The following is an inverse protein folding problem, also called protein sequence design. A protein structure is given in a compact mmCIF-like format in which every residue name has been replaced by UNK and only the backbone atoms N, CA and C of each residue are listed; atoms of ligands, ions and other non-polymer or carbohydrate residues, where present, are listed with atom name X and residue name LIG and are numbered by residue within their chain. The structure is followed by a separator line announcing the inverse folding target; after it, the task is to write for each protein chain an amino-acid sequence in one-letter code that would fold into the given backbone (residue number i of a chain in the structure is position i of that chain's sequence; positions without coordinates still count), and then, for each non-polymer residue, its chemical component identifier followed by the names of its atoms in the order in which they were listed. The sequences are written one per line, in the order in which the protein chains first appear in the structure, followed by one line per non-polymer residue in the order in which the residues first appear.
data_IF_913167295490
#
_entry.id   IF_913167295490
#
_cell.length_a   1.000
_cell.length_b   1.000
_cell.length_c   1.000
_cell.angle_alpha   90.00
_cell.angle_beta   90.00
_cell.angle_gamma   90.00
#
_symmetry.space_group_name_H-M   'P 1'
#
loop_
_entity.id
_entity.type
_entity.pdbx_description
1 polymer ?
#
# COMPACT_ATOMS: atom_id res chain seq x y z
N UNK A 1 -14.15 18.37 -14.56
CA UNK A 1 -15.26 17.50 -14.33
C UNK A 1 -15.09 16.98 -13.02
N UNK A 2 -15.91 16.72 -11.81
CA UNK A 2 -15.23 15.98 -10.47
C UNK A 2 -15.92 14.78 -10.72
N UNK A 3 -15.04 14.00 -10.68
CA UNK A 3 -15.75 12.27 -11.20
C UNK A 3 -14.88 11.24 -9.96
N UNK A 4 -15.05 10.60 -9.50
CA UNK A 4 -14.22 9.87 -8.62
C UNK A 4 -13.42 9.02 -9.30
N UNK A 5 -12.40 9.29 -9.23
CA UNK A 5 -10.91 8.54 -10.12
C UNK A 5 -9.94 7.97 -9.24
N UNK A 6 -9.60 6.26 -9.73
CA UNK A 6 -8.34 5.93 -8.68
C UNK A 6 -7.36 5.57 -9.91
N UNK A 7 -5.85 6.23 -9.41
CA UNK A 7 -5.16 6.19 -10.54
C UNK A 7 -3.17 5.60 -10.07
N UNK A 8 -2.57 5.28 -10.50
CA UNK A 8 -1.20 4.42 -10.20
C UNK A 8 -0.15 5.60 -11.40
N UNK A 9 0.49 6.07 -10.88
CA UNK A 9 1.85 6.59 -11.46
C UNK A 9 2.61 5.37 -11.27
N UNK A 10 3.40 5.25 -12.11
CA UNK A 10 4.56 4.20 -12.31
C UNK A 10 5.93 4.65 -12.85
N UNK A 11 7.30 4.16 -12.69
CA UNK A 11 8.52 4.51 -13.30
C UNK A 11 8.98 2.89 -12.91
N UNK A 12 9.92 3.25 -13.17
CA UNK A 12 11.36 1.85 -13.29
C UNK A 12 12.67 2.90 -12.71
N UNK A 13 13.05 1.73 -12.00
CA UNK A 13 14.42 2.25 -11.46
C UNK A 13 14.73 0.74 -11.23
N UNK A 14 16.34 0.54 -11.73
CA UNK A 14 17.20 -0.35 -11.76
C UNK A 14 16.41 -1.67 -12.11
N UNK A 15 15.89 -1.01 -13.15
CA UNK A 15 15.00 -2.85 -13.57
C UNK A 15 13.45 -3.51 -13.07
N UNK A 16 13.61 -2.94 -11.97
CA UNK A 16 11.96 -2.85 -11.23
C UNK A 16 10.92 -1.75 -10.93
N UNK A 17 9.85 -1.96 -11.04
CA UNK A 17 8.83 -0.88 -10.81
C UNK A 17 8.83 0.16 -9.20
N UNK A 18 8.57 1.13 -9.46
CA UNK A 18 7.98 1.93 -8.12
C UNK A 18 6.82 2.51 -8.72
N UNK A 19 6.27 2.22 -7.80
CA UNK A 19 4.36 3.00 -8.06
C UNK A 19 3.93 3.73 -7.20
N UNK A 20 2.98 4.49 -7.09
CA UNK A 20 2.27 5.51 -6.73
C UNK A 20 0.89 5.10 -6.91
N UNK A 21 0.41 4.86 -5.85
CA UNK A 21 -1.57 4.39 -6.37
C UNK A 21 -2.11 5.56 -4.73
N UNK A 22 -3.34 6.26 -6.18
CA UNK A 22 -4.17 7.47 -5.33
C UNK A 22 -5.55 7.22 -5.59
N UNK A 23 -6.06 8.19 -5.25
CA UNK A 23 -7.75 8.45 -5.31
C UNK A 23 -8.11 10.24 -5.36
N UNK A 24 -8.83 10.29 -6.18
CA UNK A 24 -9.28 11.97 -6.34
C UNK A 24 -10.49 11.94 -6.66
N UNK A 25 -11.43 12.67 -6.70
CA UNK A 25 -12.55 13.58 -7.29
C UNK A 25 -12.23 14.36 -8.21
N UNK A 26 -11.16 14.68 -8.37
CA UNK A 26 -10.56 15.79 -9.90
C UNK A 26 -9.21 15.28 -10.00
N UNK A 27 -9.08 14.66 -11.00
CA UNK A 27 -7.66 13.33 -11.82
C UNK A 27 -6.73 14.63 -12.37
N UNK A 28 -7.44 15.85 -12.64
CA UNK A 28 -6.51 17.03 -13.66
C UNK A 28 -6.24 18.04 -12.63
N UNK A 29 -6.71 18.55 -11.69
CA UNK A 29 -6.21 18.87 -10.39
C UNK A 29 -5.03 18.56 -9.56
N UNK A 30 -4.90 17.42 -8.99
CA UNK A 30 -4.52 15.92 -8.65
C UNK A 30 -3.09 15.90 -9.24
N UNK A 31 -3.05 15.61 -11.01
CA UNK A 31 -2.00 15.48 -10.99
C UNK A 31 -1.35 16.69 -11.78
N UNK A 32 -1.97 17.75 -11.91
CA UNK A 32 -1.26 18.95 -11.37
C UNK A 32 -0.84 19.86 -9.98
N UNK A 33 -1.23 19.07 -9.13
CA UNK A 33 -0.61 19.35 -8.15
C UNK A 33 0.93 18.36 -7.19
N UNK A 34 0.64 16.91 -8.24
CA UNK A 34 2.21 15.83 -8.19
C UNK A 34 3.13 16.62 -8.81
N UNK A 35 3.07 17.04 -10.28
CA UNK A 35 4.05 17.99 -10.67
C UNK A 35 4.47 19.28 -10.13
N UNK A 36 3.38 20.26 -10.04
CA UNK A 36 4.35 21.23 -8.95
C UNK A 36 4.79 21.16 -7.90
N UNK A 37 4.67 19.93 -7.15
CA UNK A 37 5.34 19.67 -6.33
C UNK A 37 6.61 18.93 -6.46
N UNK A 38 6.82 18.18 -7.74
CA UNK A 38 7.67 17.46 -7.95
C UNK A 38 9.31 18.62 -8.42
N UNK A 39 8.49 19.77 -8.50
CA UNK A 39 9.52 20.95 -8.71
C UNK A 39 10.02 21.90 -7.20
N UNK A 40 9.78 21.57 -6.15
CA UNK A 40 9.62 22.01 -4.70
C UNK A 40 10.38 20.98 -3.86
N UNK A 41 9.75 19.79 -4.10
CA UNK A 41 10.18 18.60 -2.89
C UNK A 41 10.69 17.66 -3.56
N UNK A 42 12.20 17.08 -2.80
CA UNK A 42 12.58 15.88 -3.19
C UNK A 42 11.85 14.46 -2.72
N UNK A 43 11.76 13.69 -3.31
CA UNK A 43 11.22 12.41 -3.00
C UNK A 43 11.04 11.44 -4.17
N UNK A 44 9.88 10.58 -4.19
CA UNK A 44 9.21 10.21 -5.33
C UNK A 44 8.26 10.84 -6.61
N UNK A 45 7.44 12.18 -6.12
CA UNK A 45 7.63 13.24 -7.09
C UNK A 45 8.21 13.58 -7.81
N UNK A 46 9.67 13.68 -7.99
CA UNK A 46 10.60 13.91 -8.67
C UNK A 46 10.93 12.63 -9.93
N UNK A 47 10.27 11.78 -9.71
CA UNK A 47 10.49 10.35 -10.34
C UNK A 47 9.33 10.85 -11.55
N UNK A 48 8.30 11.42 -11.41
CA UNK A 48 7.81 11.35 -12.81
C UNK A 48 7.99 12.02 -13.93
N UNK A 49 9.27 12.65 -14.01
CA UNK A 49 9.79 13.41 -15.34
C UNK A 49 10.40 12.23 -15.44
N UNK A 50 10.73 11.11 -15.16
CA UNK A 50 11.10 10.12 -15.98
C UNK A 50 10.76 9.64 -17.35
N UNK A 51 11.28 9.52 -18.35
CA UNK A 51 11.46 8.92 -19.55
C UNK A 51 9.98 7.80 -19.51
N UNK A 52 10.33 6.89 -18.73
CA UNK A 52 9.24 6.13 -18.57
C UNK A 52 8.49 5.78 -17.49
N UNK A 53 8.42 6.98 -16.82
CA UNK A 53 7.03 7.18 -16.30
C UNK A 53 6.03 7.43 -17.18
N UNK A 54 4.99 6.67 -16.20
CA UNK A 54 3.44 6.62 -16.79
C UNK A 54 2.38 7.06 -15.48
N UNK A 55 1.20 6.80 -16.61
CA UNK A 55 -0.04 7.06 -15.64
C UNK A 55 -1.21 6.56 -16.06
N UNK A 56 -1.29 5.39 -15.55
CA UNK A 56 -3.18 4.92 -15.65
C UNK A 56 -4.07 5.40 -14.77
N UNK A 57 -5.10 5.24 -15.67
CA UNK A 57 -6.57 6.52 -15.08
C UNK A 57 -7.80 5.59 -15.01
N UNK A 58 -7.84 5.10 -14.01
CA UNK A 58 -9.27 4.35 -13.81
C UNK A 58 -10.48 4.53 -13.10
N UNK A 59 -11.21 4.96 -14.18
CA UNK A 59 -12.74 4.82 -13.63
C UNK A 59 -13.66 4.28 -13.79
N UNK A 60 -14.88 4.39 -13.23
CA UNK A 60 -16.05 3.14 -13.69
C UNK A 60 -17.25 4.02 -13.27
N UNK A 61 -18.54 3.80 -13.71
CA UNK A 61 -19.63 4.34 -13.59
C UNK A 61 -20.28 4.27 -12.16
N UNK A 62 -19.90 3.30 -11.41
CA UNK A 62 -20.33 3.07 -9.85
C UNK A 62 -19.00 3.52 -9.01
N UNK A 63 -18.50 4.49 -9.42
CA UNK A 63 -17.50 5.11 -8.03
C UNK A 63 -17.84 5.78 -7.72
N UNK A 64 -18.00 5.90 -6.52
CA UNK A 64 -17.73 7.05 -5.52
C UNK A 64 -16.91 7.18 -4.62
N UNK A 65 -16.81 8.47 -3.59
CA UNK A 65 -15.76 8.28 -2.78
C UNK A 65 -14.96 6.91 -1.98
N UNK A 66 -16.43 6.20 -1.25
CA UNK A 66 -15.58 4.92 -0.61
C UNK A 66 -15.30 3.70 -1.22
N UNK A 67 -16.01 3.56 -2.86
CA UNK A 67 -15.35 2.36 -3.74
C UNK A 67 -13.95 2.66 -4.12
N UNK A 68 -14.02 4.02 -4.35
CA UNK A 68 -12.26 4.46 -4.96
C UNK A 68 -11.41 4.19 -3.70
N UNK A 69 -12.14 4.35 -2.77
CA UNK A 69 -10.87 4.39 -1.26
C UNK A 69 -10.33 2.58 -1.37
N UNK A 70 -11.52 1.87 -1.16
CA UNK A 70 -11.20 0.00 -1.73
C UNK A 70 -10.89 0.22 -2.14
N UNK A 71 -10.61 0.01 -3.97
CA UNK A 71 -10.01 0.09 -4.73
C UNK A 71 -8.30 0.40 -4.91
N UNK A 72 -8.29 1.88 -4.52
CA UNK A 72 -6.71 2.12 -4.03
C UNK A 72 -6.00 1.05 -3.07
N UNK A 73 -6.99 0.80 -2.28
CA UNK A 73 -6.30 -0.16 -1.14
C UNK A 73 -5.97 -1.65 -1.50
N UNK A 74 -6.90 -2.05 -2.17
CA UNK A 74 -6.31 -3.46 -2.78
C UNK A 74 -5.47 -3.28 -4.32
N UNK A 75 -5.69 -2.03 -4.57
CA UNK A 75 -4.53 -2.02 -5.79
C UNK A 75 -3.47 -2.15 -4.99
N UNK A 76 -3.04 -0.91 -4.13
CA UNK A 76 -1.88 -1.23 -3.15
C UNK A 76 -1.23 -2.77 -2.65
N UNK A 77 -2.45 -3.18 -2.17
CA UNK A 77 -2.12 -4.60 -1.79
C UNK A 77 -1.32 -5.50 -3.09
N UNK A 78 -2.60 -5.88 -3.81
CA UNK A 78 -1.83 -6.30 -5.06
C UNK A 78 -0.52 -5.92 -5.68
N UNK A 79 -0.06 -4.08 -5.36
CA UNK A 79 0.89 -3.76 -6.05
C UNK A 79 2.12 -3.99 -5.19
N UNK A 80 1.62 -4.15 -3.89
CA UNK A 80 2.94 -4.52 -3.14
C UNK A 80 3.50 -6.22 -3.08
N UNK A 81 2.48 -7.21 -4.14
CA UNK A 81 2.60 -8.69 -3.29
C UNK A 81 3.05 -8.43 -5.52
N UNK A 82 3.26 -7.64 -6.17
CA UNK A 82 4.06 -8.30 -7.30
C UNK A 82 5.64 -7.98 -7.42
N UNK A 83 6.15 -9.16 -7.79
CA UNK A 83 7.70 -9.33 -7.61
C UNK A 83 8.30 -7.97 -8.42
N UNK A 84 7.94 -7.67 -9.12
CA UNK A 84 8.70 -7.23 -9.69
C UNK A 84 8.56 -5.45 -9.34
N UNK A 85 7.40 -5.31 -8.20
CA UNK A 85 7.15 -4.63 -7.76
C UNK A 85 8.24 -4.19 -6.55
N UNK A 86 9.04 -2.71 -6.42
CA UNK A 86 9.99 -2.78 -5.34
C UNK A 86 9.50 -1.83 -4.70
N UNK A 87 9.04 -0.77 -4.41
CA UNK A 87 7.89 0.57 -3.64
C UNK A 87 6.82 0.87 -4.34
N UNK A 88 5.57 0.48 -3.25
CA UNK A 88 4.86 1.15 -3.42
C UNK A 88 4.60 2.18 -2.20
N UNK A 89 4.04 3.70 -3.03
CA UNK A 89 3.57 4.91 -2.39
C UNK A 89 2.67 4.85 -1.98
N UNK A 90 2.32 5.85 -0.94
CA UNK A 90 1.24 6.36 -0.39
C UNK A 90 -0.20 5.39 0.15
N UNK A 91 0.51 4.37 1.15
CA UNK A 91 0.13 3.35 1.70
C UNK A 91 -0.50 4.02 3.13
N UNK A 92 -2.16 3.73 2.70
CA UNK A 92 -2.62 4.34 4.14
C UNK A 92 -4.26 3.43 4.72
N UNK A 93 -4.23 3.28 5.81
CA UNK A 93 -5.40 2.42 6.45
C UNK A 93 -6.65 3.24 5.77
N UNK A 94 -7.60 2.09 5.50
CA UNK A 94 -8.36 2.82 4.68
C UNK A 94 -10.15 1.51 5.82
N UNK A 95 -10.03 2.62 7.02
CA UNK A 95 -11.22 1.93 8.05
C UNK A 95 -12.50 1.56 8.01
N UNK A 96 -12.97 1.66 6.44
CA UNK A 96 -14.14 1.75 5.75
C UNK A 96 -15.13 0.13 5.87
N UNK A 97 -16.46 0.25 6.46
CA UNK A 97 -16.66 -1.20 7.23
C UNK A 97 -17.78 -1.97 5.57
N UNK A 98 -18.99 -0.82 5.48
CA UNK A 98 -20.07 -0.97 4.99
C UNK A 98 -20.54 0.10 4.15
N UNK A 99 -20.64 -0.12 2.86
CA UNK A 99 -21.10 0.90 1.77
C UNK A 99 -21.65 0.67 0.60
N UNK A 100 -22.65 1.10 0.06
CA UNK A 100 -22.86 0.77 -1.49
C UNK A 100 -21.94 1.56 -2.35
N UNK A 101 -21.80 0.60 -3.88
CA UNK A 101 -22.05 -0.85 -3.76
C UNK A 101 -20.96 -2.01 -3.28
N UNK A 102 -21.11 -2.23 -1.90
CA UNK A 102 -19.85 -2.86 -1.48
C UNK A 102 -20.05 -4.75 -2.33
N UNK A 103 -21.02 -4.96 -2.43
CA UNK A 103 -21.35 -6.51 -3.35
C UNK A 103 -20.68 -6.60 -4.67
N UNK A 104 -20.69 -5.23 -5.37
CA UNK A 104 -19.87 -5.65 -6.01
C UNK A 104 -18.34 -5.01 -6.52
N UNK A 105 -17.76 -4.85 -5.66
CA UNK A 105 -16.80 -4.81 -5.00
C UNK A 105 -15.59 -5.67 -6.22
N UNK A 106 -15.75 -6.85 -5.88
CA UNK A 106 -14.77 -7.90 -6.08
C UNK A 106 -15.30 -7.91 -8.02
N UNK A 107 -16.18 -7.90 -8.48
CA UNK A 107 -16.36 -7.96 -9.99
C UNK A 107 -15.97 -7.04 -10.86
N UNK A 108 -16.45 -5.46 -10.05
CA UNK A 108 -15.57 -4.11 -10.63
C UNK A 108 -13.84 -4.54 -10.51
N UNK A 109 -13.17 -4.78 -9.05
CA UNK A 109 -12.10 -5.19 -8.98
C UNK A 109 -11.37 -5.76 -10.16
N UNK A 110 -12.06 -7.24 -9.60
CA UNK A 110 -11.36 -7.82 -11.26
C UNK A 110 -11.43 -7.52 -12.53
N UNK A 111 -12.37 -6.93 -12.80
CA UNK A 111 -12.72 -6.22 -14.49
C UNK A 111 -11.28 -4.74 -14.59
N UNK A 112 -11.35 -4.25 -13.44
CA UNK A 112 -10.22 -3.19 -13.35
C UNK A 112 -8.46 -3.80 -13.77
N UNK A 113 -8.33 -4.90 -12.85
CA UNK A 113 -7.19 -5.53 -12.57
C UNK A 113 -7.05 -6.22 -14.24
N UNK A 114 -7.89 -7.03 -14.91
CA UNK A 114 -7.90 -7.63 -15.97
C UNK A 114 -7.10 -6.25 -17.25
N UNK A 115 -8.24 -4.96 -16.82
CA UNK A 115 -7.72 -4.37 -17.76
C UNK A 115 -6.24 -3.57 -17.80
N UNK A 116 -6.05 -3.29 -16.92
CA UNK A 116 -4.46 -2.61 -16.04
C UNK A 116 -3.82 -3.83 -17.07
N UNK A 117 -4.01 -5.24 -17.22
CA UNK A 117 -2.91 -6.41 -17.20
C UNK A 117 -3.08 -6.64 -19.00
N UNK A 118 -3.98 -5.84 -19.41
CA UNK A 118 -3.70 -5.83 -20.85
C UNK A 118 -2.88 -4.87 -21.37
N UNK A 119 -2.89 -3.85 -20.17
CA UNK A 119 -1.23 -2.54 -20.93
C UNK A 119 -0.17 -3.03 -20.31
N UNK A 120 -0.18 -3.66 -19.35
CA UNK A 120 1.16 -4.12 -19.04
C UNK A 120 0.99 -5.71 -18.04
N UNK A 121 1.68 -6.49 -18.77
CA UNK A 121 1.42 -7.71 -17.86
C UNK A 121 2.87 -7.87 -17.11
N UNK A 122 3.82 -7.08 -17.10
CA UNK A 122 4.98 -7.01 -16.44
C UNK A 122 4.48 -6.68 -14.60
N UNK A 123 3.78 -5.45 -14.91
CA UNK A 123 3.38 -4.88 -13.96
C UNK A 123 2.45 -5.56 -13.33
N UNK A 124 1.37 -5.86 -13.99
CA UNK A 124 -0.23 -6.72 -13.31
C UNK A 124 -0.27 -7.83 -13.71
N UNK A 125 0.46 -8.78 -12.89
CA UNK A 125 0.37 -10.44 -13.24
C UNK A 125 -0.93 -10.75 -13.06
N UNK A 126 -1.24 -12.34 -13.09
CA UNK A 126 -2.18 -12.75 -12.72
C UNK A 126 -2.90 -12.66 -11.21
N UNK A 127 -4.12 -12.38 -10.87
CA UNK A 127 -4.67 -12.66 -9.57
C UNK A 127 -4.59 -14.13 -9.17
N UNK A 128 -4.50 -15.33 -9.56
CA UNK A 128 -3.53 -16.14 -8.78
C UNK A 128 -2.39 -16.00 -8.39
N UNK A 129 -1.76 -15.37 -8.96
CA UNK A 129 -0.16 -15.34 -8.81
C UNK A 129 0.24 -14.32 -7.63
N UNK A 130 -0.86 -13.34 -7.60
CA UNK A 130 -0.60 -12.11 -6.71
C UNK A 130 -1.27 -13.38 -5.57
N UNK A 131 -2.40 -13.52 -5.07
CA UNK A 131 -3.14 -14.30 -4.06
C UNK A 131 -2.15 -15.81 -3.41
N UNK A 132 -1.18 -16.18 -4.38
CA UNK A 132 -0.44 -17.31 -3.82
C UNK A 132 0.77 -16.64 -3.73
N UNK A 133 0.96 -15.59 -3.70
CA UNK A 133 2.07 -14.92 -3.25
C UNK A 133 2.50 -15.14 -1.53
N UNK A 134 3.48 -15.53 -1.09
CA UNK A 134 3.63 -15.56 0.18
C UNK A 134 3.61 -13.42 0.88
N UNK A 135 4.09 -12.71 0.27
CA UNK A 135 3.95 -11.30 0.48
C UNK A 135 2.42 -10.87 0.37
N UNK A 136 1.77 -11.42 -0.41
CA UNK A 136 -0.09 -11.16 -0.14
C UNK A 136 -0.42 -11.91 1.12
N UNK A 137 0.14 -12.97 1.41
CA UNK A 137 -0.96 -13.45 2.59
C UNK A 137 0.03 -12.86 3.91
N UNK A 138 0.75 -12.33 3.93
CA UNK A 138 1.55 -11.86 4.92
C UNK A 138 1.27 -10.56 5.00
N UNK A 139 0.36 -9.80 4.07
CA UNK A 139 0.03 -8.41 3.76
C UNK A 139 -0.14 -7.79 4.97
N UNK A 140 0.71 -6.41 4.96
CA UNK A 140 -0.06 -5.40 6.19
C UNK A 140 -1.11 -5.11 6.20
N UNK A 141 -1.68 -4.93 5.12
CA UNK A 141 -2.83 -4.59 4.82
C UNK A 141 -4.12 -5.59 4.87
N UNK A 142 -4.13 -6.68 5.44
CA UNK A 142 -4.91 -7.39 6.06
C UNK A 142 -5.96 -6.64 7.29
N UNK A 143 -6.95 -7.01 7.40
CA UNK A 143 -7.74 -6.42 8.16
C UNK A 143 -7.48 -7.20 9.64
N UNK A 144 -7.26 -6.38 10.45
CA UNK A 144 -7.20 -6.85 11.75
C UNK A 144 -8.18 -7.28 12.91
N UNK A 145 -8.07 -8.00 13.33
CA UNK A 145 -9.02 -8.04 14.77
C UNK A 145 -9.03 -7.17 15.61
N UNK A 146 -9.89 -6.89 16.78
CA UNK A 146 -9.95 -5.84 17.53
C UNK A 146 -8.61 -6.12 18.61
N UNK A 147 -8.24 -7.46 18.68
CA UNK A 147 -7.22 -7.77 19.87
C UNK A 147 -5.95 -7.69 19.03
N UNK A 148 -5.56 -7.70 17.50
CA UNK A 148 -4.68 -7.72 16.94
C UNK A 148 -4.27 -6.33 16.93
N UNK A 149 -5.64 -5.24 16.71
CA UNK A 149 -4.75 -3.57 16.79
C UNK A 149 -4.89 -3.51 17.57
N UNK A 150 -4.95 -3.81 18.69
CA UNK A 150 -4.53 -3.53 20.41
C UNK A 150 -3.24 -3.91 20.58
N UNK A 151 -2.93 -5.44 20.21
CA UNK A 151 -1.28 -5.52 20.59
C UNK A 151 -0.25 -5.24 19.40
N UNK A 152 -0.80 -4.07 18.12
CA UNK A 152 -0.31 -3.54 17.13
C UNK A 152 0.02 -2.09 17.77
N UNK A 153 -1.03 -1.44 18.61
CA UNK A 153 -0.76 0.18 19.42
C UNK A 153 0.01 -0.79 20.48
N UNK A 154 0.30 -1.71 21.20
CA UNK A 154 0.99 -1.41 22.60
C UNK A 154 2.60 -1.82 21.78
N UNK A 155 2.36 -2.81 20.73
CA UNK A 155 4.15 -3.05 20.29
C UNK A 155 4.51 -1.78 19.83
N UNK A 156 3.55 -0.83 18.97
CA UNK A 156 4.72 0.36 18.68
C UNK A 156 4.60 1.25 19.61
N UNK A 157 4.16 1.29 20.87
CA UNK A 157 4.18 2.27 21.56
C UNK A 157 5.41 1.76 22.36
N UNK A 158 5.85 0.84 22.62
CA UNK A 158 6.60 0.23 22.97
C UNK A 158 7.96 -0.02 22.33
N UNK A 159 8.17 0.50 21.25
CA UNK A 159 9.38 0.15 20.17
C UNK A 159 9.76 1.68 20.20
N UNK A 160 8.37 2.75 20.17
CA UNK A 160 8.78 4.12 20.39
C UNK A 160 9.31 4.73 21.85
N UNK A 161 8.95 4.31 22.86
CA UNK A 161 9.64 4.08 24.15
C UNK A 161 10.87 4.14 24.18
N UNK A 162 11.03 2.82 23.81
CA UNK A 162 12.43 2.29 23.72
C UNK A 162 13.17 3.50 22.91
N UNK A 163 13.15 3.91 21.05
CA UNK A 163 13.83 4.94 20.87
C UNK A 163 13.63 6.14 21.72
N UNK A 164 12.74 6.22 22.35
CA UNK A 164 13.19 7.82 22.75
C UNK A 164 14.10 7.87 24.17
N UNK A 165 14.06 6.57 24.45
CA UNK A 165 15.22 6.47 25.70
C UNK A 165 16.70 6.09 25.40
N UNK A 166 16.70 5.95 24.04
CA UNK A 166 17.92 5.34 23.39
C UNK A 166 18.34 3.91 24.14
N UNK A 167 16.62 3.09 24.38
CA UNK A 167 17.44 1.60 25.01
C UNK A 167 17.74 0.73 23.71
N UNK A 168 18.51 -0.11 23.65
CA UNK A 168 19.32 -1.15 22.55
C UNK A 168 18.79 -2.24 23.34
N UNK A 169 18.90 -3.44 22.37
CA UNK A 169 18.69 -5.01 22.61
C UNK A 169 17.52 -5.20 23.52
N UNK A 170 16.36 -4.17 23.10
CA UNK A 170 14.81 -4.66 23.55
C UNK A 170 14.62 -5.93 22.93
N UNK A 171 13.63 -6.64 23.45
CA UNK A 171 13.06 -7.67 23.20
C UNK A 171 11.25 -8.14 23.13
N UNK A 172 10.50 -7.75 21.96
CA UNK A 172 9.10 -8.16 22.45
C UNK A 172 8.36 -9.84 21.21
N UNK A 173 8.08 -10.50 22.44
CA UNK A 173 7.46 -11.89 22.19
C UNK A 173 5.94 -11.32 21.79
N UNK A 174 5.98 -11.54 20.77
CA UNK A 174 4.07 -12.55 20.99
C UNK A 174 3.80 -14.03 20.69
N UNK A 175 2.87 -14.27 21.18
CA UNK A 175 2.98 -15.51 21.83
C UNK A 175 0.97 -15.73 20.93
N UNK A 176 0.87 -17.24 20.69
CA UNK A 176 -0.83 -17.19 20.20
C UNK A 176 -0.63 -18.59 19.37
N UNK A 177 -1.99 -19.17 19.05
CA UNK A 177 -1.83 -20.48 18.53
C UNK A 177 -1.90 -20.46 17.31
N UNK A 178 -1.03 -21.58 16.64
CA UNK A 178 -1.12 -21.46 14.96
C UNK A 178 -2.71 -20.78 14.41
N UNK A 179 -2.29 -20.26 13.41
CA UNK A 179 -3.89 -19.28 12.44
C UNK A 179 -4.42 -18.23 13.49
N UNK A 180 -3.82 -17.83 14.01
CA UNK A 180 -4.18 -16.38 14.99
C UNK A 180 -3.86 -15.52 14.51
N UNK A 181 -2.90 -15.44 13.11
CA UNK A 181 -2.37 -14.49 12.02
C UNK A 181 -1.12 -13.66 12.67
N UNK A 182 -0.34 -14.06 13.51
CA UNK A 182 1.17 -13.55 14.06
C UNK A 182 1.50 -13.21 13.10
N UNK A 183 1.72 -13.40 11.43
CA UNK A 183 2.47 -13.19 10.64
C UNK A 183 1.72 -11.39 10.30
N UNK A 184 0.69 -11.52 9.99
CA UNK A 184 -0.35 -10.46 9.84
C UNK A 184 -0.33 -9.45 10.50
N UNK A 185 -0.15 -9.62 12.38
CA UNK A 185 -0.18 -8.89 12.57
C UNK A 185 1.72 -8.00 12.68
N UNK A 186 2.35 -9.01 12.66
CA UNK A 186 3.84 -8.90 12.41
C UNK A 186 4.34 -7.54 11.34
N UNK A 187 3.08 -8.28 10.35
CA UNK A 187 3.68 -7.59 9.16
C UNK A 187 2.70 -6.17 9.09
N UNK A 188 2.11 -5.85 9.50
CA UNK A 188 1.07 -4.76 9.99
C UNK A 188 2.12 -4.07 10.81
N UNK A 189 2.61 -3.92 11.98
CA UNK A 189 3.10 -3.42 12.85
C UNK A 189 4.62 -2.91 12.18
N UNK A 190 5.51 -3.95 11.79
CA UNK A 190 6.97 -3.67 10.41
C UNK A 190 6.30 -2.84 9.38
N UNK A 191 5.19 -2.13 9.11
CA UNK A 191 4.89 -1.53 7.91
C UNK A 191 4.49 -0.12 8.68
N UNK A 192 3.74 -0.42 9.97
CA UNK A 192 3.38 1.26 10.71
C UNK A 192 4.95 1.75 10.83
N UNK A 193 5.67 0.95 11.60
CA UNK A 193 6.78 1.54 11.82
C UNK A 193 7.72 1.91 11.36
N UNK A 194 7.94 1.18 9.65
CA UNK A 194 8.84 1.67 8.46
C UNK A 194 7.64 3.03 8.11
N UNK A 195 6.59 3.42 7.90
CA UNK A 195 5.67 4.19 7.23
C UNK A 195 6.35 5.72 8.28
N UNK A 196 6.22 4.95 9.59
CA UNK A 196 6.61 6.49 11.08
C UNK A 196 8.18 6.98 10.48
N UNK A 197 9.13 6.11 10.99
CA UNK A 197 10.32 6.21 10.31
C UNK A 197 10.86 7.05 8.99
N UNK A 198 9.91 6.56 8.15
CA UNK A 198 10.50 7.56 6.74
C UNK A 198 9.30 8.72 7.19
N UNK A 199 8.79 8.99 7.51
CA UNK A 199 8.19 10.47 7.79
C UNK A 199 8.41 11.56 8.95
N UNK A 200 9.38 10.53 9.75
CA UNK A 200 10.09 11.67 10.93
C UNK A 200 11.77 11.88 10.35
N UNK A 201 12.12 11.76 8.80
CA UNK A 201 13.20 11.54 8.77
C UNK A 201 14.57 10.84 9.50
N UNK A 202 14.28 10.12 10.69
CA UNK A 202 15.27 9.25 11.33
C UNK A 202 15.27 8.16 10.52
N UNK A 203 17.21 8.20 10.46
CA UNK A 203 18.20 6.81 10.16
C UNK A 203 17.92 6.00 10.79
N UNK A 204 16.05 5.40 10.60
CA UNK A 204 15.78 3.85 11.68
C UNK A 204 15.96 2.93 10.34
N UNK A 205 17.01 1.46 10.41
CA UNK A 205 16.50 0.37 9.47
C UNK A 205 15.92 -0.42 10.07
N UNK A 206 14.66 -0.54 9.41
CA UNK A 206 13.99 -1.70 9.61
C UNK A 206 13.82 -2.88 8.74
N UNK A 207 13.85 -3.91 8.99
CA UNK A 207 14.02 -5.48 8.83
C UNK A 207 12.57 -6.11 8.86
N UNK A 208 11.92 -7.08 8.37
CA UNK A 208 11.16 -7.86 8.69
C UNK A 208 11.90 -9.85 7.77
N UNK A 209 12.02 -10.57 8.54
CA UNK A 209 12.91 -11.62 8.80
C UNK A 209 11.03 -12.77 8.49
N UNK A 210 11.08 -13.40 7.37
CA UNK A 210 9.81 -14.14 7.18
C UNK A 210 10.40 -15.51 7.14
N UNK A 211 9.95 -16.66 8.00
CA UNK A 211 10.38 -18.13 7.87
C UNK A 211 8.96 -18.93 6.95
N UNK A 212 9.70 -19.48 5.63
CA UNK A 212 8.50 -20.10 5.20
C UNK A 212 9.60 -21.93 4.98
#
# INVERSE_FOLDING_TARGET
MNFPTVYIHNWQDSGAFEVYVGETNNIFKRTRQHYDAALNQPGWRSKLSKKDASLFIIGHEHFNKSLTLDIENRLMHYMMSVERVKRVYNLRDNPQTSYYPMEEFDEIFGKIWRGLRKENKNLFPTESAIKDSAIYKASPLHKLTKEQEKARELIIQKVSEALEKEETKQLIFIDGEAGTGKTVLTSSTFYELYCQAEESNKALKCQLLVNH
#
